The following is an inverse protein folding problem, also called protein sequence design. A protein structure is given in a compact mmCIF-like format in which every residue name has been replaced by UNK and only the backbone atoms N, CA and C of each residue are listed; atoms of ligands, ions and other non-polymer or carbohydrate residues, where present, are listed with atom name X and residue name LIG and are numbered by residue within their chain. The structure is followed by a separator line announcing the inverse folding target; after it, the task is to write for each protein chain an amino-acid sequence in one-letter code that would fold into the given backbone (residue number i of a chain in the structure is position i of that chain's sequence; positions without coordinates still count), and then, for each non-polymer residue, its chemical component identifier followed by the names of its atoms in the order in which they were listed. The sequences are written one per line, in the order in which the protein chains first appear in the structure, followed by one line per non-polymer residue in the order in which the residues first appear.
data_IF_092960098154
#
_entry.id   IF_092960098154
#
_cell.length_a   1.000
_cell.length_b   1.000
_cell.length_c   1.000
_cell.angle_alpha   90.00
_cell.angle_beta   90.00
_cell.angle_gamma   90.00
#
_symmetry.space_group_name_H-M   'P 1'
#
loop_
_entity.id
_entity.type
_entity.pdbx_description
1 polymer ?
#
# COMPACT_ATOMS: atom_id res chain seq x y z
N UNK A 1 -0.83 -3.02 12.36
CA UNK A 1 -2.61 -2.88 12.11
C UNK A 1 -3.05 -2.71 13.48
N UNK A 2 -2.53 -3.47 14.17
CA UNK A 2 -3.42 -3.65 15.66
C UNK A 2 -2.92 -2.31 16.23
N UNK A 3 -1.91 -1.36 15.98
CA UNK A 3 -1.03 -0.29 16.21
C UNK A 3 -2.12 1.05 16.30
N UNK A 4 -3.20 0.63 14.89
CA UNK A 4 -4.15 1.69 14.97
C UNK A 4 -5.24 1.60 14.95
N UNK A 5 -5.54 0.29 13.98
CA UNK A 5 -6.91 -0.23 14.11
C UNK A 5 -7.24 -1.48 15.28
N UNK A 6 -7.25 -1.59 16.36
CA UNK A 6 -7.73 -2.75 16.88
C UNK A 6 -8.82 -3.52 16.85
N UNK A 7 -8.57 -4.61 17.17
CA UNK A 7 -9.48 -6.03 16.55
C UNK A 7 -11.00 -5.76 16.81
N UNK A 8 -11.60 -5.92 15.32
CA UNK A 8 -13.40 -5.70 15.62
C UNK A 8 -13.97 -4.29 15.36
N UNK A 9 -12.72 -3.45 15.37
CA UNK A 9 -13.13 -1.78 14.80
C UNK A 9 -14.22 -2.40 13.11
N UNK A 10 -15.11 -1.68 13.23
CA UNK A 10 -15.96 -1.04 11.93
C UNK A 10 -15.34 -0.04 11.47
N UNK A 11 -14.73 -0.03 9.82
CA UNK A 11 -14.14 0.86 9.11
C UNK A 11 -14.77 1.97 8.49
N UNK A 12 -16.49 1.29 8.56
CA UNK A 12 -17.36 2.68 8.22
C UNK A 12 -17.44 3.72 9.00
N UNK A 13 -17.16 3.34 10.27
CA UNK A 13 -17.16 4.34 11.25
C UNK A 13 -16.19 5.00 11.70
N UNK A 14 -14.96 4.60 11.00
CA UNK A 14 -13.89 5.27 11.24
C UNK A 14 -13.46 6.26 10.53
N UNK A 15 -13.18 7.78 11.30
CA UNK A 15 -12.99 8.81 10.43
C UNK A 15 -11.95 8.91 9.39
N UNK A 16 -12.42 9.71 7.57
CA UNK A 16 -11.85 9.22 6.66
C UNK A 16 -10.20 10.04 6.75
N UNK A 17 -10.64 10.95 7.55
CA UNK A 17 -8.85 11.62 7.60
C UNK A 17 -7.58 10.76 8.30
N UNK A 18 -8.45 10.32 9.59
CA UNK A 18 -7.93 9.19 10.30
C UNK A 18 -6.95 8.10 9.70
N UNK A 19 -8.22 7.54 9.02
CA UNK A 19 -7.50 6.41 7.84
C UNK A 19 -6.34 6.53 7.13
N UNK A 20 -6.30 7.81 6.11
CA UNK A 20 -5.47 8.55 5.24
C UNK A 20 -4.44 8.29 6.49
N UNK A 21 -4.11 8.86 7.08
CA UNK A 21 -3.20 8.83 8.24
C UNK A 21 -2.27 8.10 9.01
N UNK A 22 -3.26 6.98 8.82
CA UNK A 22 -2.98 5.36 9.46
C UNK A 22 -2.53 4.89 7.81
N UNK A 23 -2.59 5.12 6.21
CA UNK A 23 -2.24 4.50 5.66
C UNK A 23 -1.08 4.96 5.40
N UNK A 24 -0.92 6.47 5.13
CA UNK A 24 0.30 7.03 4.75
C UNK A 24 1.65 6.81 5.88
N UNK A 25 1.02 6.50 6.83
CA UNK A 25 2.23 6.35 8.14
C UNK A 25 2.33 4.62 7.97
N UNK A 26 1.76 3.82 7.40
CA UNK A 26 2.32 2.14 6.65
C UNK A 26 2.29 2.52 5.56
N UNK A 27 2.57 3.35 4.71
CA UNK A 27 2.77 2.94 3.15
C UNK A 27 4.49 3.69 3.23
N UNK A 28 4.51 4.43 3.59
CA UNK A 28 5.91 5.50 4.13
C UNK A 28 6.85 4.42 4.68
N UNK A 29 6.47 3.38 5.43
CA UNK A 29 7.32 2.75 6.40
C UNK A 29 8.40 1.62 5.44
N UNK A 30 9.44 1.69 6.19
CA UNK A 30 10.97 0.86 5.51
C UNK A 30 9.94 -0.36 5.88
N UNK A 31 10.23 -1.87 4.87
CA UNK A 31 10.01 -2.77 5.43
C UNK A 31 11.22 -3.88 5.22
N UNK A 32 11.85 -4.75 6.09
CA UNK A 32 13.16 -5.41 5.75
C UNK A 32 12.58 -6.48 4.38
N UNK A 33 11.57 -6.82 4.56
CA UNK A 33 10.83 -8.04 3.84
C UNK A 33 10.54 -7.34 2.10
N UNK A 34 10.60 -5.87 2.33
CA UNK A 34 10.90 -5.13 0.98
C UNK A 34 12.18 -5.26 0.63
N UNK A 35 12.96 -5.37 1.72
CA UNK A 35 14.74 -5.15 0.89
C UNK A 35 14.72 -3.45 1.78
N UNK A 36 14.13 -3.53 2.18
CA UNK A 36 13.90 -1.82 3.38
C UNK A 36 13.20 -0.92 2.92
N UNK A 37 12.69 -1.32 0.98
CA UNK A 37 11.89 -0.20 0.72
C UNK A 37 10.61 -0.57 1.49
N UNK A 38 9.71 0.85 1.03
CA UNK A 38 8.61 1.21 1.37
C UNK A 38 7.51 0.63 0.40
N UNK A 39 6.17 0.08 1.41
CA UNK A 39 5.30 -0.37 0.63
C UNK A 39 4.66 0.05 -1.07
N UNK A 40 4.71 1.74 -0.22
CA UNK A 40 4.14 2.93 -1.62
C UNK A 40 5.30 2.35 -2.58
N UNK A 41 7.12 2.48 -2.56
CA UNK A 41 7.65 2.23 -3.80
C UNK A 41 7.41 1.64 -4.49
N UNK A 42 7.32 0.09 -3.63
CA UNK A 42 7.49 -1.69 -4.25
C UNK A 42 5.96 -1.77 -5.05
N UNK A 43 5.03 -1.09 -4.65
CA UNK A 43 3.30 -1.04 -5.19
C UNK A 43 4.22 -0.01 -6.60
N UNK A 44 4.23 0.89 -6.57
CA UNK A 44 4.60 1.80 -7.59
C UNK A 44 5.52 0.74 -8.62
N UNK A 45 6.70 0.12 -8.63
CA UNK A 45 7.34 0.21 -8.89
C UNK A 45 6.62 -1.24 -9.89
N UNK A 46 5.50 -2.17 -8.70
CA UNK A 46 4.85 -3.53 -9.77
C UNK A 46 3.77 -2.92 -10.34
N UNK A 47 2.98 -1.62 -9.94
CA UNK A 47 2.45 -1.31 -10.80
C UNK A 47 2.68 -1.00 -12.27
N UNK A 48 3.93 0.17 -12.44
CA UNK A 48 4.75 0.45 -13.71
C UNK A 48 5.25 -0.37 -14.08
N UNK A 49 5.43 -1.51 -13.60
CA UNK A 49 5.80 -2.97 -14.61
C UNK A 49 4.49 -3.79 -15.38
N UNK A 50 3.90 -3.86 -14.37
CA UNK A 50 2.78 -4.62 -15.22
C UNK A 50 1.55 -3.56 -16.03
N UNK A 51 1.65 -1.91 -16.23
CA UNK A 51 1.42 -1.18 -17.40
C UNK A 51 2.77 -1.05 -18.69
N UNK A 52 3.61 -1.13 -18.31
CA UNK A 52 4.46 -1.44 -19.27
C UNK A 52 4.54 -2.99 -20.40
N UNK A 53 4.29 -4.02 -18.97
CA UNK A 53 4.04 -5.25 -19.68
C UNK A 53 2.41 -5.22 -20.78
N UNK A 54 1.64 -4.88 -20.39
CA UNK A 54 0.16 -4.41 -20.97
C UNK A 54 1.04 -3.93 -22.11
N UNK A 55 1.58 -2.45 -22.23
CA UNK A 55 1.74 -2.11 -23.47
C UNK A 55 2.57 -2.46 -24.93
N UNK A 56 3.47 -3.18 -23.87
CA UNK A 56 4.56 -4.21 -24.91
C UNK A 56 4.14 -5.68 -25.52
N UNK A 57 3.07 -6.07 -24.48
CA UNK A 57 2.71 -7.34 -25.15
C UNK A 57 1.06 -7.91 -24.72
N UNK A 58 0.25 -6.60 -25.44
CA UNK A 58 -1.10 -6.47 -24.77
C UNK A 58 -2.20 -7.82 -25.40
N UNK A 59 -1.77 -8.53 -26.06
CA UNK A 59 -2.50 -10.12 -26.84
C UNK A 59 -1.38 -11.29 -26.06
N UNK A 60 -1.38 -11.50 -24.78
CA UNK A 60 -0.16 -12.69 -23.59
C UNK A 60 -1.37 -12.42 -22.90
#
# INVERSE_FOLDING_TARGET
MRQYLPKGIDLNQADQNYLNQVAMSLNTRPRKALNWLTPLEEFSRLTDYHKCFKTVAPHV
#
